data_IF_317284254463
#
_entry.id   IF_317284254463
#
_cell.length_a   1.000
_cell.length_b   1.000
_cell.length_c   1.000
_cell.angle_alpha   90.00
_cell.angle_beta   90.00
_cell.angle_gamma   90.00
#
_symmetry.space_group_name_H-M   'P 1'
#
loop_
_entity.id
_entity.type
_entity.pdbx_description
1 polymer ?
#
# COMPACT_ATOMS: atom_id res chain seq x y z
N UNK A 1 11.28 7.11 -7.44
CA UNK A 1 10.99 5.33 -6.22
C UNK A 1 10.52 4.65 -7.38
N UNK A 2 11.25 3.17 -6.96
CA UNK A 2 10.70 1.92 -7.55
C UNK A 2 9.17 1.63 -7.58
N UNK A 3 8.95 0.58 -8.51
CA UNK A 3 7.81 -0.23 -8.43
C UNK A 3 8.17 -1.75 -8.32
N UNK A 4 6.91 -2.15 -7.02
CA UNK A 4 7.59 -3.97 -6.44
C UNK A 4 6.09 -3.85 -7.36
N UNK A 5 5.98 -5.53 -7.84
CA UNK A 5 4.72 -6.16 -7.92
C UNK A 5 4.69 -7.07 -6.88
N UNK A 6 3.50 -7.59 -6.74
CA UNK A 6 3.12 -8.90 -5.66
C UNK A 6 3.85 -9.99 -6.52
N UNK A 7 5.06 -11.16 -5.94
CA UNK A 7 5.45 -12.34 -6.35
C UNK A 7 6.71 -11.85 -7.16
N UNK A 8 7.36 -10.75 -7.59
CA UNK A 8 8.11 -10.52 -7.98
C UNK A 8 8.95 -9.71 -7.18
N UNK A 9 10.73 -10.34 -7.17
CA UNK A 9 11.58 -10.22 -6.57
C UNK A 9 12.56 -8.76 -6.79
N UNK A 10 11.99 -8.65 -7.96
CA UNK A 10 13.10 -7.49 -8.69
C UNK A 10 11.82 -6.34 -8.83
N UNK A 11 12.21 -5.36 -8.76
CA UNK A 11 11.40 -4.13 -9.23
C UNK A 11 10.82 -4.24 -10.83
N UNK A 12 9.64 -3.65 -10.49
CA UNK A 12 9.30 -3.92 -12.27
C UNK A 12 9.67 -2.75 -13.06
N UNK A 13 9.71 -1.55 -12.21
CA UNK A 13 10.01 -0.50 -12.43
C UNK A 13 11.15 0.14 -11.51
N UNK A 14 12.47 0.34 -11.98
CA UNK A 14 13.30 0.69 -10.99
C UNK A 14 13.46 2.23 -10.66
N UNK A 15 12.80 3.22 -11.42
CA UNK A 15 12.86 4.34 -11.49
C UNK A 15 11.27 5.13 -11.88
N UNK A 16 10.14 5.38 -11.23
CA UNK A 16 9.27 5.81 -11.94
C UNK A 16 9.40 7.72 -12.04
N UNK A 17 10.53 8.12 -11.60
CA UNK A 17 10.61 9.28 -12.07
C UNK A 17 9.34 10.82 -11.68
N UNK A 18 9.04 11.57 -12.70
CA UNK A 18 7.73 12.12 -12.35
C UNK A 18 6.56 11.75 -12.62
N UNK A 19 6.55 10.44 -13.26
CA UNK A 19 5.06 9.59 -12.95
C UNK A 19 4.60 9.15 -11.66
N UNK A 20 5.51 9.34 -10.89
CA UNK A 20 5.57 8.73 -9.27
C UNK A 20 4.05 9.87 -8.84
N UNK A 21 4.25 11.44 -9.30
CA UNK A 21 3.31 12.12 -8.75
C UNK A 21 2.08 11.74 -8.92
N UNK A 22 1.75 11.60 -10.56
CA UNK A 22 0.63 11.10 -11.25
C UNK A 22 0.00 9.87 -10.97
N UNK A 23 0.62 8.50 -10.88
CA UNK A 23 0.74 7.40 -10.62
C UNK A 23 -0.15 7.85 -8.42
N UNK A 24 0.40 8.46 -7.96
CA UNK A 24 0.41 8.77 -6.08
C UNK A 24 -1.13 10.04 -6.48
N UNK A 25 -1.45 10.45 -7.49
CA UNK A 25 -2.39 11.40 -7.53
C UNK A 25 -4.02 10.72 -8.22
N UNK A 26 -3.64 9.82 -9.00
CA UNK A 26 -4.82 8.30 -9.19
C UNK A 26 -5.14 7.87 -8.05
N UNK A 27 -3.91 6.83 -7.51
CA UNK A 27 -4.55 6.03 -5.97
C UNK A 27 -4.93 6.56 -5.30
N UNK A 28 -4.90 8.17 -4.63
CA UNK A 28 -5.49 8.80 -3.61
C UNK A 28 -6.75 9.47 -3.96
N UNK A 29 -6.68 9.79 -4.89
CA UNK A 29 -8.25 10.34 -5.58
C UNK A 29 -9.42 8.82 -5.65
N UNK A 30 -8.76 8.40 -6.46
CA UNK A 30 -9.29 6.97 -7.31
C UNK A 30 -9.85 6.05 -5.47
N UNK A 31 -8.80 6.08 -4.41
CA UNK A 31 -9.37 5.50 -3.43
C UNK A 31 -10.28 6.31 -2.78
N UNK A 32 -10.60 7.29 -2.42
CA UNK A 32 -11.35 8.42 -1.93
C UNK A 32 -12.32 8.23 -2.32
N UNK A 33 -12.81 8.14 -3.75
CA UNK A 33 -14.00 7.98 -4.81
C UNK A 33 -14.23 6.81 -4.40
N UNK A 34 -13.50 5.68 -3.97
CA UNK A 34 -14.25 4.18 -4.03
C UNK A 34 -14.95 3.92 -2.68
N UNK A 35 -14.13 4.61 -1.41
CA UNK A 35 -14.43 4.63 -0.26
C UNK A 35 -16.26 5.14 -0.34
N UNK A 36 -16.15 6.48 -0.99
CA UNK A 36 -17.21 7.60 -0.85
C UNK A 36 -18.60 6.89 -1.47
N UNK A 37 -18.09 6.00 -2.75
CA UNK A 37 -18.99 4.84 -3.24
C UNK A 37 -19.98 4.00 -2.75
N UNK A 38 -19.04 3.71 -1.59
CA UNK A 38 -19.25 2.25 -0.72
C UNK A 38 -19.81 2.64 0.49
N UNK A 39 -19.76 3.99 1.05
CA UNK A 39 -20.49 4.62 2.27
C UNK A 39 -22.26 5.20 1.96
N UNK A 40 -22.77 4.05 1.91
CA UNK A 40 -24.14 4.04 1.43
C UNK A 40 -24.98 3.44 2.25
N UNK A 41 -24.66 2.78 3.31
CA UNK A 41 -25.50 1.73 3.98
C UNK A 41 -24.73 1.72 5.31
N UNK A 42 -25.41 1.54 7.02
CA UNK A 42 -25.30 1.73 8.12
C UNK A 42 -24.33 1.05 8.32
N UNK A 43 -22.57 1.18 7.91
CA UNK A 43 -21.23 0.25 8.97
C UNK A 43 -20.71 -0.38 7.51
N UNK A 44 -21.55 -0.10 6.24
CA UNK A 44 -20.71 -1.06 5.02
C UNK A 44 -18.96 -0.26 4.71
N UNK A 45 -19.06 1.14 4.40
CA UNK A 45 -17.54 1.94 4.27
C UNK A 45 -16.64 1.36 5.69
N UNK A 46 -17.11 1.80 6.79
CA UNK A 46 -15.98 1.58 7.82
C UNK A 46 -15.73 0.21 7.81
N UNK A 47 -16.81 -1.19 8.05
CA UNK A 47 -16.55 -2.59 8.17
C UNK A 47 -15.07 -2.58 7.35
N UNK A 48 -15.36 -1.97 6.01
CA UNK A 48 -13.95 -2.56 5.07
C UNK A 48 -12.97 -1.45 4.71
N UNK A 49 -12.96 -0.14 5.76
CA UNK A 49 -11.95 0.36 5.94
C UNK A 49 -10.97 0.53 6.79
N UNK A 50 -11.22 -0.54 7.79
CA UNK A 50 -11.06 -1.20 9.59
C UNK A 50 -10.33 -2.63 8.86
N UNK A 51 -10.93 -3.15 8.39
CA UNK A 51 -10.00 -4.59 7.77
C UNK A 51 -8.93 -3.97 6.92
N UNK A 52 -9.20 -2.83 5.60
CA UNK A 52 -8.31 -2.80 5.14
C UNK A 52 -7.00 -2.21 5.74
N UNK A 53 -7.39 -1.21 6.63
CA UNK A 53 -6.73 -0.54 7.50
C UNK A 53 -5.11 -1.67 8.44
N UNK A 54 -6.09 -2.39 8.98
CA UNK A 54 -5.48 -3.84 9.58
C UNK A 54 -4.09 -4.24 8.81
N UNK A 55 -4.75 -4.68 7.55
CA UNK A 55 -4.09 -5.19 6.31
C UNK A 55 -2.54 -4.76 6.43
N UNK A 56 -2.57 -3.16 6.31
CA UNK A 56 -1.56 -2.40 5.42
C UNK A 56 -0.68 -2.18 7.02
N UNK A 57 -0.99 -2.17 8.20
CA UNK A 57 -0.65 -2.40 9.55
C UNK A 57 0.14 -2.93 9.62
N UNK A 58 -0.34 -4.67 8.77
CA UNK A 58 0.55 -5.74 9.11
C UNK A 58 1.73 -5.65 8.34
N UNK A 59 1.10 -4.87 6.93
CA UNK A 59 2.43 -4.95 5.85
C UNK A 59 3.36 -3.58 6.29
N UNK A 60 3.03 -2.69 6.86
CA UNK A 60 3.86 -2.03 7.24
C UNK A 60 4.96 -2.12 8.09
N UNK A 61 4.48 -2.85 9.52
CA UNK A 61 5.34 -3.20 10.41
C UNK A 61 6.14 -4.35 9.74
N UNK A 62 5.67 -5.43 9.00
CA UNK A 62 6.83 -5.99 8.22
C UNK A 62 7.49 -5.79 7.15
N UNK A 63 7.26 -4.63 6.27
CA UNK A 63 8.44 -3.94 6.10
C UNK A 63 9.18 -2.54 6.55
N UNK A 64 9.19 -2.60 7.79
CA UNK A 64 10.05 -1.86 9.02
C UNK A 64 10.47 -2.65 9.66
N UNK A 65 10.49 -3.84 10.18
CA UNK A 65 11.21 -4.71 10.53
C UNK A 65 12.59 -5.72 9.43
N UNK A 66 13.71 -5.41 9.60
CA UNK A 66 14.74 -5.47 8.89
C UNK A 66 14.57 -7.50 9.07
N UNK A 67 14.43 -8.08 10.59
CA UNK A 67 14.57 -9.33 9.94
C UNK A 67 13.23 -10.50 9.65
N UNK A 68 11.65 -9.30 9.39
CA UNK A 68 11.05 -10.06 8.93
C UNK A 68 10.88 -9.57 7.45
N UNK A 69 11.27 -8.46 7.31
CA UNK A 69 11.43 -8.27 5.93
C UNK A 69 12.25 -8.71 4.76
N UNK A 70 13.38 -9.31 5.37
CA UNK A 70 14.86 -10.46 4.56
C UNK A 70 13.93 -11.37 4.53
N UNK A 71 13.23 -12.15 5.59
CA UNK A 71 12.35 -13.89 5.72
C UNK A 71 11.27 -13.96 4.63
N UNK A 72 10.26 -12.65 4.43
CA UNK A 72 9.68 -12.63 3.56
C UNK A 72 9.78 -12.15 2.39
N UNK A 73 11.32 -11.82 1.87
CA UNK A 73 11.55 -11.24 0.63
C UNK A 73 10.77 -9.84 0.41
N UNK A 74 10.31 -9.17 1.20
CA UNK A 74 9.94 -7.76 1.30
C UNK A 74 11.07 -6.97 1.15
N UNK A 75 10.75 -5.57 0.46
CA UNK A 75 11.98 -4.42 0.38
C UNK A 75 11.50 -4.29 2.14
N UNK A 76 12.44 -3.82 2.37
CA UNK A 76 12.80 -2.95 4.20
C UNK A 76 12.77 -1.44 3.36
N UNK A 77 12.03 -0.61 4.76
CA UNK A 77 11.28 0.95 4.57
C UNK A 77 11.89 1.07 5.87
N UNK A 78 13.28 1.80 6.83
CA UNK A 78 13.65 2.61 7.79
C UNK A 78 11.99 3.05 8.42
N UNK A 79 11.46 2.94 9.02
CA UNK A 79 10.03 4.18 10.02
C UNK A 79 8.88 3.83 9.32
N UNK A 80 8.86 2.36 8.37
CA UNK A 80 7.44 2.07 7.45
C UNK A 80 6.73 1.38 8.80
N UNK A 81 7.11 1.48 9.74
CA UNK A 81 6.42 0.62 10.71
C UNK A 81 5.89 0.97 12.65
#
# INVERSE_FOLDING_TARGET
RSLYLPFFKVPVITNMGWFTLIFFAVVIMGSSNAVNLTDGLDGLAIGCTVTVALAYAFLSYAAGNFRIAEYLQVPFYAFSG
#
